data_IF_470561360427
#
_entry.id   IF_470561360427
#
_cell.length_a   1.000
_cell.length_b   1.000
_cell.length_c   1.000
_cell.angle_alpha   90.00
_cell.angle_beta   90.00
_cell.angle_gamma   90.00
#
_symmetry.space_group_name_H-M   'P 1'
#
loop_
_entity.id
_entity.type
_entity.pdbx_description
1 polymer ?
#
# COMPACT_ATOMS: atom_id res chain seq x y z
N UNK A 1 -0.27 5.50 -7.55
CA UNK A 1 -1.30 4.31 -7.14
C UNK A 1 -0.12 3.25 -7.64
N UNK A 2 -0.05 3.17 -9.08
CA UNK A 2 1.21 1.65 -9.83
C UNK A 2 2.83 1.91 -8.70
N UNK A 3 3.07 3.36 -8.57
CA UNK A 3 4.29 3.42 -7.93
C UNK A 3 4.25 3.32 -6.47
N UNK A 4 3.40 3.33 -5.97
CA UNK A 4 3.24 2.79 -4.18
C UNK A 4 3.15 1.37 -4.24
N UNK A 5 3.14 0.41 -5.17
CA UNK A 5 3.55 -0.82 -5.64
C UNK A 5 5.09 -1.46 -6.16
N UNK A 6 5.24 -0.57 -6.99
CA UNK A 6 6.71 -0.61 -7.17
C UNK A 6 7.75 -0.23 -6.05
N UNK A 7 7.17 0.71 -5.74
CA UNK A 7 8.32 1.63 -4.83
C UNK A 7 7.74 1.73 -3.20
N UNK A 8 6.93 1.05 -2.10
CA UNK A 8 6.29 0.93 -1.27
C UNK A 8 7.41 1.62 -0.40
N UNK A 9 6.62 2.39 0.59
CA UNK A 9 7.52 2.43 1.96
C UNK A 9 7.47 1.64 2.82
N UNK A 10 6.76 0.88 3.00
CA UNK A 10 6.18 0.09 3.71
C UNK A 10 5.12 -1.16 3.09
N UNK A 11 5.35 -1.91 3.17
CA UNK A 11 4.55 -3.31 3.16
C UNK A 11 3.45 -4.19 4.30
N UNK A 12 2.09 -3.79 4.51
CA UNK A 12 1.57 -4.65 5.76
C UNK A 12 0.82 -6.07 5.19
N UNK A 13 0.70 -6.85 6.09
CA UNK A 13 -0.72 -7.70 5.88
C UNK A 13 -1.87 -7.32 5.84
N UNK A 14 -2.81 -7.45 4.96
CA UNK A 14 -4.31 -7.63 4.45
C UNK A 14 -4.76 -8.65 5.42
N UNK A 15 -5.62 -8.43 5.89
CA UNK A 15 -6.90 -9.59 6.92
C UNK A 15 -6.90 -11.10 5.71
N UNK A 16 -6.87 -11.38 4.47
CA UNK A 16 -7.18 -12.46 3.72
C UNK A 16 -6.21 -12.50 2.54
N UNK A 17 -5.28 -12.57 3.18
CA UNK A 17 -3.99 -12.43 2.19
C UNK A 17 -3.62 -11.85 1.10
N UNK A 18 -4.00 -10.56 1.25
CA UNK A 18 -3.82 -9.40 0.21
C UNK A 18 -2.49 -8.66 1.06
N UNK A 19 -1.82 -7.82 0.49
CA UNK A 19 -0.70 -6.95 0.99
C UNK A 19 -0.99 -5.71 0.26
N UNK A 20 -0.76 -4.91 1.22
CA UNK A 20 -1.13 -3.39 1.44
C UNK A 20 0.07 -2.83 1.62
N UNK A 21 0.53 -2.19 0.29
CA UNK A 21 1.65 -1.35 -0.36
C UNK A 21 1.05 -0.11 0.44
N UNK A 22 2.34 0.66 1.10
CA UNK A 22 2.26 1.85 1.32
C UNK A 22 3.34 3.05 1.11
N UNK A 23 2.86 4.22 0.69
CA UNK A 23 3.70 5.28 0.04
C UNK A 23 3.49 6.78 1.16
N UNK A 24 4.27 7.05 1.59
CA UNK A 24 4.03 8.86 1.86
C UNK A 24 4.22 9.81 0.32
N UNK A 25 3.27 10.82 0.25
CA UNK A 25 3.02 11.20 -0.54
C UNK A 25 2.87 12.87 0.13
N UNK A 26 4.35 13.19 -0.19
CA UNK A 26 4.50 14.40 0.48
C UNK A 26 3.18 15.90 0.04
N UNK A 27 2.67 15.44 -1.43
CA UNK A 27 1.80 16.22 -2.20
C UNK A 27 1.02 15.89 -2.85
N UNK A 28 -0.21 16.13 -2.48
CA UNK A 28 -1.58 15.44 -3.13
C UNK A 28 -2.37 16.84 -3.70
N UNK A 29 -3.03 16.92 -4.14
CA UNK A 29 -4.12 17.88 -4.85
C UNK A 29 -5.17 18.43 -3.54
N UNK A 30 -5.07 17.56 -2.23
CA UNK A 30 -5.46 18.37 -0.69
C UNK A 30 -3.89 18.76 -0.04
N UNK A 31 -3.29 17.88 0.29
CA UNK A 31 -2.56 17.90 1.54
C UNK A 31 -1.08 16.67 1.29
N UNK A 32 -0.01 16.45 2.40
CA UNK A 32 0.79 15.30 1.93
C UNK A 32 -0.15 13.96 2.93
N UNK A 33 -0.66 12.94 2.32
CA UNK A 33 -1.17 11.80 2.64
C UNK A 33 -0.28 10.67 2.38
N UNK A 34 -0.35 9.44 2.74
CA UNK A 34 -0.33 8.37 2.99
C UNK A 34 -1.19 7.36 1.46
N UNK A 35 -0.44 6.99 0.42
CA UNK A 35 -1.26 6.41 -0.23
C UNK A 35 -1.17 5.03 0.20
N UNK A 36 -2.67 4.20 0.27
CA UNK A 36 -2.73 2.37 0.57
C UNK A 36 -2.77 1.66 -0.79
N UNK A 37 -2.36 0.49 -1.11
CA UNK A 37 -2.89 0.18 -2.21
C UNK A 37 -3.11 -1.58 -2.05
N UNK A 38 -4.47 -1.93 -1.58
CA UNK A 38 -4.42 -3.37 -1.35
C UNK A 38 -4.51 -4.08 -3.04
N UNK A 39 -3.11 -5.29 -2.75
CA UNK A 39 -3.38 -5.80 -4.32
C UNK A 39 -2.96 -7.31 -3.78
N UNK A 40 -3.39 -8.43 -4.59
CA UNK A 40 -2.69 -9.62 -4.41
C UNK A 40 -1.52 -10.15 -5.63
N UNK A 41 -0.63 -10.85 -5.53
CA UNK A 41 -0.11 -11.35 -6.44
C UNK A 41 -0.31 -12.62 -6.95
N UNK A 42 -0.74 -13.53 -7.76
CA UNK A 42 -1.04 -14.72 -8.18
C UNK A 42 -0.19 -14.90 -8.64
N UNK A 43 0.84 -14.68 -9.56
CA UNK A 43 2.13 -15.08 -10.08
C UNK A 43 3.37 -13.96 -9.70
N UNK A 44 4.31 -14.63 -10.11
CA UNK A 44 5.47 -13.43 -10.38
C UNK A 44 4.92 -12.57 -11.29
N UNK A 45 4.38 -12.49 -12.07
CA UNK A 45 4.13 -11.66 -13.04
C UNK A 45 2.93 -11.19 -13.15
N UNK A 46 1.75 -11.46 -12.30
CA UNK A 46 0.45 -11.26 -12.66
C UNK A 46 0.02 -11.00 -11.25
N UNK A 47 -0.77 -10.67 -10.83
CA UNK A 47 -1.84 -9.31 -10.14
C UNK A 47 -3.04 -8.80 -10.31
N UNK A 48 -3.44 -8.49 -9.37
CA UNK A 48 -4.96 -7.42 -9.12
C UNK A 48 -4.65 -6.60 -8.20
N UNK A 49 -5.10 -5.28 -7.85
CA UNK A 49 -5.44 -4.33 -7.08
C UNK A 49 -7.43 -4.40 -6.62
N UNK A 50 -7.02 -4.49 -5.50
CA UNK A 50 -8.31 -4.50 -4.78
C UNK A 50 -9.10 -3.05 -4.84
N UNK A 51 -8.17 -2.47 -4.23
CA UNK A 51 -8.44 -1.09 -3.81
C UNK A 51 -7.37 -0.23 -3.73
N UNK A 52 -7.24 1.49 -3.82
CA UNK A 52 -6.70 2.33 -3.55
C UNK A 52 -6.90 3.45 -2.80
N UNK A 53 -6.50 4.07 -1.48
CA UNK A 53 -7.27 4.61 -1.04
C UNK A 53 -6.03 6.21 -0.07
N UNK A 54 -6.50 7.23 -0.13
CA UNK A 54 -5.51 8.49 0.55
C UNK A 54 -5.72 8.27 2.22
N UNK A 55 -5.26 7.96 3.50
CA UNK A 55 -4.81 8.29 4.59
C UNK A 55 -4.20 8.79 5.01
N UNK A 56 -4.83 9.29 6.14
CA UNK A 56 -3.14 10.14 6.92
C UNK A 56 -2.59 9.49 7.95
N UNK A 57 -2.71 8.34 7.87
CA UNK A 57 -1.93 7.10 8.73
C UNK A 57 -1.91 6.43 7.97
N UNK A 58 -1.24 5.12 7.83
CA UNK A 58 -1.55 3.74 7.53
C UNK A 58 -2.02 2.65 9.32
N UNK A 59 -2.23 1.94 9.20
CA UNK A 59 -2.83 0.90 10.29
C UNK A 59 -1.82 0.53 11.44
N UNK A 60 -1.98 0.97 12.73
CA UNK A 60 -1.26 0.80 13.91
C UNK A 60 -0.83 -0.46 14.00
N UNK A 61 -1.94 -1.59 13.60
CA UNK A 61 -2.44 -2.85 14.21
C UNK A 61 -2.47 -3.85 13.42
N UNK A 62 -1.90 -3.62 12.58
CA UNK A 62 -1.67 -4.48 11.14
C UNK A 62 -0.15 -5.16 11.58
N UNK A 63 -0.29 -6.41 11.16
CA UNK A 63 1.55 -7.40 10.90
C UNK A 63 2.20 -5.96 9.75
N UNK A 64 3.61 -5.19 10.05
CA UNK A 64 4.38 -4.99 8.75
C UNK A 64 5.23 -5.89 8.06
N UNK A 65 5.06 -6.84 7.25
CA UNK A 65 5.50 -7.31 6.29
C UNK A 65 7.34 -6.64 6.21
N UNK A 66 7.45 -5.65 5.35
CA UNK A 66 8.78 -4.89 5.00
C UNK A 66 8.35 -3.75 5.51
N UNK A 67 9.42 -2.70 5.16
CA UNK A 67 9.81 -1.26 5.35
C UNK A 67 11.06 -1.16 4.68
N UNK A 68 11.04 0.25 4.56
CA UNK A 68 12.73 1.03 4.08
C UNK A 68 13.08 1.87 4.97
#
# INVERSE_FOLDING_TARGET
MLETIAKPDQIQAGDTGELLAIRFYSQTPLTSKFMVVAYREISVDDGFILTAYFTNRPSIRRITLWTQ
#
